data_IF_825323742422
#
_entry.id   IF_825323742422
#
_cell.length_a   1.000
_cell.length_b   1.000
_cell.length_c   1.000
_cell.angle_alpha   90.00
_cell.angle_beta   90.00
_cell.angle_gamma   90.00
#
_symmetry.space_group_name_H-M   'P 1'
#
loop_
_entity.id
_entity.type
_entity.pdbx_description
1 polymer ?
#
# COMPACT_ATOMS: atom_id res chain seq x y z
N UNK A 1 -0.01 10.28 -27.74
CA UNK A 1 -0.23 10.09 -26.57
C UNK A 1 0.65 9.35 -25.24
N UNK A 2 1.55 10.53 -25.17
CA UNK A 2 2.17 8.95 -24.32
C UNK A 2 1.77 8.35 -22.74
N UNK A 3 0.65 7.71 -22.58
CA UNK A 3 0.05 6.97 -21.31
C UNK A 3 1.43 7.68 -20.00
N UNK A 4 0.85 8.42 -19.03
CA UNK A 4 1.52 8.21 -18.18
C UNK A 4 0.83 7.04 -17.12
N UNK A 5 1.16 6.18 -17.16
CA UNK A 5 0.90 4.85 -16.47
C UNK A 5 1.43 5.66 -14.33
N UNK A 6 0.65 5.51 -13.74
CA UNK A 6 0.47 5.85 -12.77
C UNK A 6 1.29 5.11 -11.90
N UNK A 7 2.70 5.09 -11.68
CA UNK A 7 3.24 4.67 -10.20
C UNK A 7 2.51 4.56 -9.54
N UNK A 8 1.83 3.25 -9.12
CA UNK A 8 1.36 2.59 -7.82
C UNK A 8 1.81 3.75 -6.74
N UNK A 9 1.20 4.36 -6.46
CA UNK A 9 1.31 4.86 -4.63
C UNK A 9 1.79 4.32 -3.81
N UNK A 10 3.00 4.62 -3.88
CA UNK A 10 3.64 3.52 -2.82
C UNK A 10 3.27 4.72 -1.38
N UNK A 11 2.39 4.23 -0.84
CA UNK A 11 1.52 5.03 0.51
C UNK A 11 2.89 4.81 1.81
N UNK A 12 3.62 4.30 1.55
CA UNK A 12 4.34 3.95 2.51
C UNK A 12 6.06 5.33 2.72
N UNK A 13 5.72 5.71 1.07
CA UNK A 13 6.75 7.18 0.74
C UNK A 13 6.34 8.37 1.79
N UNK A 14 7.31 9.29 2.16
CA UNK A 14 6.87 10.61 3.10
C UNK A 14 6.80 11.25 1.96
N UNK A 15 6.00 12.50 2.22
CA UNK A 15 6.35 13.39 1.54
C UNK A 15 7.63 14.24 1.13
N UNK A 16 8.81 14.34 2.54
CA UNK A 16 9.72 14.24 2.00
C UNK A 16 10.95 14.04 1.19
N UNK A 17 10.40 12.27 1.32
CA UNK A 17 11.06 11.90 0.64
C UNK A 17 10.58 12.43 -1.15
N UNK A 18 9.45 12.86 -1.16
CA UNK A 18 8.81 13.19 -2.49
C UNK A 18 9.63 14.89 -2.58
N UNK A 19 9.42 15.38 -1.83
CA UNK A 19 10.10 16.69 -2.05
C UNK A 19 11.81 16.41 -2.21
N UNK A 20 12.22 16.09 -1.90
CA UNK A 20 13.55 15.81 -2.27
C UNK A 20 13.90 14.82 -3.41
N UNK A 21 13.18 13.82 -3.65
CA UNK A 21 13.50 13.57 -5.25
C UNK A 21 13.10 14.51 -6.41
N UNK A 22 11.96 15.62 -6.20
CA UNK A 22 11.69 16.34 -7.16
C UNK A 22 13.05 17.46 -6.95
N UNK A 23 13.62 17.96 -5.82
CA UNK A 23 14.79 18.59 -5.76
C UNK A 23 15.87 18.02 -6.94
N UNK A 24 16.08 16.98 -6.66
CA UNK A 24 16.95 16.03 -7.27
C UNK A 24 17.15 15.73 -8.65
N UNK A 25 15.93 15.70 -8.97
CA UNK A 25 15.48 15.98 -10.52
C UNK A 25 15.61 17.52 -10.82
N UNK A 26 15.59 18.25 -10.10
CA UNK A 26 15.92 19.65 -11.13
C UNK A 26 17.26 19.91 -11.24
N UNK A 27 18.20 19.80 -9.27
CA UNK A 27 19.53 19.88 -9.89
C UNK A 27 20.37 19.06 -10.55
N UNK A 28 19.65 17.62 -11.35
CA UNK A 28 20.07 16.54 -12.56
C UNK A 28 19.72 17.99 -13.66
N UNK A 29 18.82 18.40 -14.16
CA UNK A 29 18.61 18.79 -15.14
C UNK A 29 18.93 20.20 -15.23
N UNK A 30 19.72 20.98 -14.25
CA UNK A 30 20.49 22.02 -14.25
C UNK A 30 22.09 21.95 -14.33
N UNK A 31 22.30 20.67 -13.94
CA UNK A 31 23.48 20.18 -13.88
C UNK A 31 23.82 21.34 -12.80
N UNK A 32 23.25 20.93 -11.40
CA UNK A 32 23.94 21.85 -10.36
C UNK A 32 24.58 20.92 -9.34
N UNK A 33 25.58 21.48 -8.72
CA UNK A 33 26.65 20.71 -8.13
C UNK A 33 26.39 20.01 -6.54
N UNK A 34 24.98 20.35 -6.23
CA UNK A 34 24.45 19.98 -5.45
C UNK A 34 23.54 18.48 -5.47
N UNK A 35 23.54 18.49 -6.88
CA UNK A 35 22.86 16.97 -7.18
C UNK A 35 23.72 15.35 -6.12
N UNK A 36 24.76 15.00 -6.19
CA UNK A 36 25.23 14.33 -5.18
C UNK A 36 24.26 14.47 -4.16
N UNK A 37 24.52 15.60 -3.72
CA UNK A 37 24.31 15.79 -1.88
C UNK A 37 23.08 15.11 -1.86
N UNK A 38 21.75 15.81 -2.90
CA UNK A 38 20.59 15.82 -2.75
C UNK A 38 20.31 14.14 -3.09
N UNK A 39 21.05 13.32 -3.86
CA UNK A 39 20.24 12.03 -4.04
C UNK A 39 21.00 11.26 -2.69
N UNK A 40 22.09 11.98 -2.39
CA UNK A 40 21.88 10.54 -1.26
C UNK A 40 20.99 11.05 -0.37
N UNK A 41 20.72 12.12 0.17
CA UNK A 41 19.73 12.57 0.69
C UNK A 41 18.32 11.94 0.72
N UNK A 42 18.02 12.10 -0.58
CA UNK A 42 16.47 11.03 -1.58
C UNK A 42 16.59 9.66 -1.18
N UNK A 43 18.28 9.00 -1.62
CA UNK A 43 18.51 7.83 -1.02
C UNK A 43 18.37 7.35 0.55
N UNK A 44 18.71 8.12 1.50
CA UNK A 44 18.25 7.80 2.91
C UNK A 44 16.78 7.64 3.26
N UNK A 45 16.26 9.16 2.66
CA UNK A 45 14.95 9.29 3.00
C UNK A 45 13.76 7.91 2.73
N UNK A 46 14.37 7.47 1.55
CA UNK A 46 13.51 6.24 0.76
C UNK A 46 13.64 5.03 2.09
N UNK A 47 15.05 4.68 1.99
CA UNK A 47 15.72 3.44 2.92
C UNK A 47 15.00 3.69 4.43
N UNK A 48 14.44 4.85 5.35
CA UNK A 48 14.08 5.30 6.37
C UNK A 48 13.02 5.01 5.74
N UNK A 49 11.73 5.65 4.78
CA UNK A 49 10.53 5.29 4.99
C UNK A 49 10.47 3.92 4.66
N UNK A 50 11.20 3.41 3.77
CA UNK A 50 10.96 1.49 3.74
C UNK A 50 11.08 1.09 4.83
N UNK A 51 12.14 1.18 5.98
CA UNK A 51 12.41 0.58 6.92
C UNK A 51 11.33 0.85 8.17
N UNK A 52 10.90 1.96 8.34
CA UNK A 52 9.85 1.80 9.04
C UNK A 52 8.45 1.47 8.23
N UNK A 53 8.29 1.66 7.53
CA UNK A 53 6.92 0.71 6.85
C UNK A 53 7.09 -0.80 7.11
N UNK A 54 8.10 -1.44 6.91
CA UNK A 54 8.69 -2.81 7.07
C UNK A 54 8.56 -3.28 8.50
N UNK A 55 8.85 -2.73 9.89
CA UNK A 55 8.58 -2.18 11.26
C UNK A 55 7.32 -2.21 11.24
N UNK A 56 6.66 -1.06 10.85
CA UNK A 56 4.95 -1.00 11.34
C UNK A 56 4.29 -2.29 11.22
N UNK A 57 4.43 -3.08 9.74
CA UNK A 57 4.05 -4.26 9.48
C UNK A 57 4.53 -5.43 9.69
N UNK A 58 5.83 -5.50 10.50
CA UNK A 58 5.78 -6.60 11.39
C UNK A 58 5.72 -6.40 12.97
N UNK A 59 5.24 -5.39 13.25
CA UNK A 59 4.45 -5.23 14.44
C UNK A 59 3.37 -5.45 14.33
N UNK A 60 2.87 -4.81 13.64
CA UNK A 60 0.89 -5.08 13.51
C UNK A 60 0.71 -6.72 13.09
N UNK A 61 1.64 -7.35 12.24
CA UNK A 61 1.77 -9.07 12.95
C UNK A 61 1.74 -9.67 13.66
N UNK A 62 2.71 -9.37 14.78
CA UNK A 62 3.16 -9.67 15.49
C UNK A 62 2.29 -10.08 16.64
N UNK A 63 1.76 -8.89 16.87
CA UNK A 63 0.32 -8.20 16.84
C UNK A 63 -1.22 -9.19 16.99
N UNK A 64 -0.95 -8.85 15.75
CA UNK A 64 -2.07 -10.14 15.53
C UNK A 64 -2.37 -11.46 15.18
N UNK A 65 -0.91 -11.97 15.33
CA UNK A 65 -0.63 -13.40 15.65
C UNK A 65 -0.64 -13.85 17.35
N UNK A 66 -0.61 -12.81 18.09
CA UNK A 66 -0.80 -12.59 19.85
C UNK A 66 -2.30 -12.56 20.29
N UNK A 67 -2.85 -11.99 19.71
CA UNK A 67 -4.63 -12.03 19.60
C UNK A 67 -4.61 -13.12 18.60
N UNK A 68 -5.57 -14.03 19.08
CA UNK A 68 -6.33 -14.97 17.99
C UNK A 68 -6.92 -14.60 16.61
N UNK A 69 -6.67 -13.19 15.69
CA UNK A 69 -7.09 -12.83 14.85
C UNK A 69 -6.62 -13.23 13.64
N UNK A 70 -6.69 -14.38 13.48
CA UNK A 70 -6.30 -15.18 11.97
C UNK A 70 -6.89 -14.07 10.52
N UNK A 71 -7.81 -13.64 11.13
CA UNK A 71 -8.10 -12.99 9.44
C UNK A 71 -7.37 -11.50 9.36
N UNK A 72 -7.23 -10.78 10.23
CA UNK A 72 -6.48 -9.85 10.41
C UNK A 72 -4.65 -10.26 9.68
N UNK A 73 -4.51 -11.29 10.41
CA UNK A 73 -3.07 -11.95 9.83
C UNK A 73 -3.36 -12.17 8.35
N UNK A 74 -4.17 -12.63 7.88
CA UNK A 74 -4.37 -13.01 6.47
C UNK A 74 -4.34 -11.86 5.40
N UNK A 75 -5.05 -10.73 6.16
CA UNK A 75 -5.23 -9.56 5.37
C UNK A 75 -4.37 -9.04 4.58
N UNK A 76 -3.14 -8.55 6.17
CA UNK A 76 -1.88 -8.27 6.00
C UNK A 76 -1.04 -8.70 5.30
N UNK A 77 -0.66 -10.19 4.90
CA UNK A 77 0.09 -11.23 4.28
C UNK A 77 -0.36 -10.75 3.09
N UNK A 78 -1.80 -10.44 2.33
CA UNK A 78 -2.20 -10.70 1.43
C UNK A 78 -2.18 -8.95 0.43
N UNK A 79 -2.09 -7.67 1.99
CA UNK A 79 -1.71 -6.32 1.11
C UNK A 79 -0.54 -6.61 1.02
N UNK A 80 0.39 -6.93 1.93
CA UNK A 80 1.94 -7.03 1.62
C UNK A 80 2.24 -8.11 -0.04
N UNK A 81 1.73 -9.15 -0.21
CA UNK A 81 1.77 -9.37 -1.43
C UNK A 81 1.20 -8.90 -2.60
N UNK A 82 0.88 -7.42 -2.12
CA UNK A 82 0.09 -7.01 -3.19
C UNK A 82 -0.41 -7.19 -4.65
N UNK A 83 -1.17 -8.38 -3.75
CA UNK A 83 -2.57 -8.68 -4.51
C UNK A 83 -3.88 -8.16 -4.23
N UNK A 84 -4.62 -7.46 -5.16
CA UNK A 84 -5.97 -6.39 -5.18
C UNK A 84 -6.60 -7.33 -4.11
N UNK A 85 -7.47 -6.91 -3.11
CA UNK A 85 -8.62 -6.74 -2.38
C UNK A 85 -9.56 -7.52 -3.19
N UNK A 86 -9.96 -8.18 -3.92
CA UNK A 86 -11.22 -7.95 -4.67
C UNK A 86 -11.92 -8.48 -3.38
N UNK A 87 -13.22 -7.69 -4.03
CA UNK A 87 -14.42 -7.62 -2.31
C UNK A 87 -15.20 -9.13 -2.50
N UNK A 88 -14.87 -10.10 -3.41
CA UNK A 88 -15.40 -11.42 -3.30
C UNK A 88 -15.00 -12.39 -2.02
N UNK A 89 -13.54 -12.04 -1.83
CA UNK A 89 -13.00 -12.88 -0.58
C UNK A 89 -13.76 -12.27 0.92
N UNK A 90 -14.82 -11.57 0.89
CA UNK A 90 -15.69 -11.79 1.89
C UNK A 90 -16.03 -13.41 2.18
N UNK A 91 -15.55 -13.93 3.78
CA UNK A 91 -15.63 -14.74 4.46
C UNK A 91 -16.86 -14.77 4.93
N UNK A 92 -17.52 -16.01 4.19
CA UNK A 92 -19.07 -16.14 4.49
C UNK A 92 -18.83 -16.85 5.80
N UNK A 93 -19.51 -15.84 6.78
CA UNK A 93 -20.04 -16.25 8.21
C UNK A 93 -20.79 -17.24 8.18
N UNK A 94 -20.45 -18.46 8.89
CA UNK A 94 -20.95 -19.74 8.86
C UNK A 94 -21.93 -19.28 9.35
N UNK A 95 -23.00 -18.94 9.08
CA UNK A 95 -24.58 -19.14 9.31
C UNK A 95 -25.35 -19.98 8.52
N UNK A 96 -25.56 -21.36 8.98
CA UNK A 96 -26.28 -21.76 7.65
C UNK A 96 -27.46 -21.25 7.11
N UNK A 97 -27.91 -20.37 6.20
CA UNK A 97 -28.99 -19.86 5.93
C UNK A 97 -29.41 -19.63 4.70
N UNK A 98 -29.37 -20.50 4.07
CA UNK A 98 -30.11 -20.30 3.00
C UNK A 98 -30.90 -19.91 2.12
N UNK A 99 -30.83 -18.33 1.90
CA UNK A 99 -32.37 -17.33 1.71
C UNK A 99 -32.33 -17.59 -0.05
N UNK A 100 -33.59 -18.83 -0.17
CA UNK A 100 -33.99 -18.44 -1.40
C UNK A 100 -34.72 -17.47 -2.00
N UNK A 101 -34.34 -17.46 -3.34
CA UNK A 101 -34.64 -16.79 -4.62
C UNK A 101 -36.17 -16.04 -4.07
N UNK A 102 -36.54 -15.38 -4.48
CA UNK A 102 -37.78 -14.23 -4.49
C UNK A 102 -37.43 -13.17 -5.40
N UNK A 103 -37.37 -13.25 -6.58
CA UNK A 103 -37.65 -11.93 -7.45
C UNK A 103 -38.62 -12.13 -7.88
N UNK A 104 -39.78 -11.22 -7.24
CA UNK A 104 -41.11 -11.32 -7.36
C UNK A 104 -40.54 -9.81 -8.12
N UNK A 105 -41.49 -9.66 -9.41
CA UNK A 105 -41.83 -8.61 -10.69
C UNK A 105 -42.77 -7.65 -9.69
N UNK A 106 -42.64 -6.73 -9.74
CA UNK A 106 -43.22 -5.63 -9.60
C UNK A 106 -43.64 -4.76 -11.34
N UNK A 107 -44.55 -5.15 -11.85
CA UNK A 107 -44.71 -3.97 -12.92
C UNK A 107 -45.47 -2.75 -12.10
N UNK A 108 -45.25 -1.18 -12.52
CA UNK A 108 -45.76 -0.13 -12.31
C UNK A 108 -44.78 0.79 -13.45
#
# INVERSE_FOLDING_TARGET
MLGFAQRRRRDWISGRALQLSAQTARARSHNDASFQQLRNMTAKSDRDDRQKYWFGIATTMKQSSNVVDTRKLYLIIRQVSGKPLTLSDSVHHVNGGFSADNSAKVDC
#
